data_IF_977326498109
#
_entry.id   IF_977326498109
#
_cell.length_a   1.000
_cell.length_b   1.000
_cell.length_c   1.000
_cell.angle_alpha   90.00
_cell.angle_beta   90.00
_cell.angle_gamma   90.00
#
_symmetry.space_group_name_H-M   'P 1'
#
loop_
_entity.id
_entity.type
_entity.pdbx_description
1 polymer ?
#
# COMPACT_ATOMS: atom_id res chain seq x y z
N UNK A 1 -1.58 22.78 0.41
CA UNK A 1 -1.33 21.30 0.81
C UNK A 1 -1.64 20.27 0.74
N UNK A 2 -0.69 19.50 -0.27
CA UNK A 2 -0.66 18.29 -0.67
C UNK A 2 -0.57 16.84 0.03
N UNK A 3 -1.62 16.70 0.66
CA UNK A 3 -1.55 15.18 1.99
C UNK A 3 -1.52 14.29 0.96
N UNK A 4 -0.47 13.64 0.87
CA UNK A 4 -0.09 11.98 0.49
C UNK A 4 -1.26 10.80 1.52
N UNK A 5 -1.80 11.14 2.32
CA UNK A 5 -2.71 10.82 2.98
C UNK A 5 -4.17 10.24 2.29
N UNK A 6 -4.92 11.26 1.85
CA UNK A 6 -6.21 11.25 0.84
C UNK A 6 -5.83 10.27 -0.05
N UNK A 7 -5.17 10.29 -0.74
CA UNK A 7 -3.80 9.78 -2.15
C UNK A 7 -3.51 8.02 -1.76
N UNK A 8 -2.87 8.17 -0.64
CA UNK A 8 -2.83 7.00 0.17
C UNK A 8 -3.81 5.70 0.22
N UNK A 9 -5.04 6.42 1.05
CA UNK A 9 -6.97 6.22 1.54
C UNK A 9 -7.26 5.21 -0.08
N UNK A 10 -7.18 6.06 -0.67
CA UNK A 10 -7.78 6.25 -2.45
C UNK A 10 -6.92 4.85 -2.91
N UNK A 11 -5.71 4.88 -3.09
CA UNK A 11 -5.13 3.73 -3.40
C UNK A 11 -5.01 2.31 -3.04
N UNK A 12 -4.70 2.48 -1.58
CA UNK A 12 -5.02 1.19 -0.29
C UNK A 12 -6.17 0.65 -0.35
N UNK A 13 -7.99 1.36 -1.39
CA UNK A 13 -8.95 0.68 -1.14
C UNK A 13 -9.01 -0.29 -1.29
N UNK A 14 -8.63 -1.23 -2.40
CA UNK A 14 -8.57 -2.36 -2.86
C UNK A 14 -8.37 -3.28 -1.64
N UNK A 15 -7.58 -3.21 -0.53
CA UNK A 15 -7.12 -3.81 0.41
C UNK A 15 -7.63 -3.44 1.60
N UNK A 16 -8.22 -2.83 1.85
CA UNK A 16 -9.21 -2.42 3.09
C UNK A 16 -10.74 -2.41 3.23
N UNK A 17 -10.88 -2.30 1.52
CA UNK A 17 -12.22 -2.55 1.63
C UNK A 17 -12.93 -3.59 1.73
N UNK A 18 -12.51 -4.71 1.35
CA UNK A 18 -13.01 -6.19 1.66
C UNK A 18 -12.88 -6.66 3.49
N UNK A 19 -12.17 -5.27 4.57
CA UNK A 19 -12.13 -5.91 5.52
C UNK A 19 -13.18 -5.19 6.40
N UNK A 20 -13.81 -6.38 7.23
CA UNK A 20 -15.47 -5.66 7.82
C UNK A 20 -15.12 -4.76 9.12
N UNK A 21 -16.05 -4.11 9.29
CA UNK A 21 -15.96 -2.50 10.00
C UNK A 21 -15.00 -3.57 12.05
N UNK A 22 -15.61 -4.43 12.08
CA UNK A 22 -15.14 -5.15 13.32
C UNK A 22 -13.29 -5.71 12.97
N UNK A 23 -12.77 -5.52 11.84
CA UNK A 23 -11.22 -6.10 11.84
C UNK A 23 -10.60 -5.26 12.27
N UNK A 24 -9.60 -5.94 13.25
CA UNK A 24 -8.72 -5.67 14.46
C UNK A 24 -7.65 -4.72 13.53
N UNK A 25 -7.33 -3.37 14.37
CA UNK A 25 -6.62 -2.31 13.91
C UNK A 25 -5.27 -2.81 13.18
N UNK A 26 -5.14 -4.26 14.10
CA UNK A 26 -3.83 -4.76 13.31
C UNK A 26 -3.79 -5.00 11.64
N UNK A 27 -4.81 -6.21 11.53
CA UNK A 27 -5.24 -6.47 10.18
C UNK A 27 -5.45 -5.33 9.33
N UNK A 28 -5.62 -4.26 9.70
CA UNK A 28 -6.08 -3.06 8.75
C UNK A 28 -4.80 -2.53 8.47
N UNK A 29 -3.74 -2.21 9.56
CA UNK A 29 -2.77 -1.94 9.79
C UNK A 29 -1.33 -2.76 8.49
N UNK A 30 -1.95 -4.19 8.85
CA UNK A 30 -1.02 -5.16 7.90
C UNK A 30 -1.66 -5.05 6.29
N UNK A 31 -2.59 -4.88 6.11
CA UNK A 31 -3.63 -4.88 4.95
C UNK A 31 -2.97 -3.16 3.85
N UNK A 32 -2.40 -2.31 4.95
CA UNK A 32 -2.29 -0.85 4.56
C UNK A 32 -0.74 -0.73 4.35
N UNK A 33 0.10 -1.51 5.08
CA UNK A 33 1.50 -2.07 4.90
C UNK A 33 1.74 -2.92 3.51
N UNK A 34 1.05 -3.42 3.34
CA UNK A 34 0.95 -3.98 1.44
C UNK A 34 0.86 -2.89 0.50
N UNK A 35 -0.19 -2.19 0.80
CA UNK A 35 -0.11 -0.99 -0.23
C UNK A 35 0.49 -0.18 -0.22
N UNK A 36 1.62 0.23 1.03
CA UNK A 36 2.68 1.27 1.29
C UNK A 36 3.82 0.53 0.22
N UNK A 37 4.24 -0.57 0.74
CA UNK A 37 5.14 -1.82 -0.17
C UNK A 37 4.81 -1.58 -1.71
N UNK A 38 3.63 -2.09 -2.19
CA UNK A 38 3.60 -1.54 -3.22
C UNK A 38 3.95 -0.36 -4.04
N UNK A 39 3.30 0.28 -3.45
CA UNK A 39 3.20 2.05 -4.09
C UNK A 39 4.68 2.15 -3.92
N UNK A 40 5.86 2.17 -2.65
CA UNK A 40 7.01 2.24 -2.42
C UNK A 40 7.92 1.65 -4.11
N UNK A 41 7.71 0.37 -4.26
CA UNK A 41 8.36 -0.38 -5.30
C UNK A 41 8.08 0.15 -6.33
N UNK A 42 7.13 0.61 -6.93
CA UNK A 42 6.66 0.85 -8.18
C UNK A 42 7.63 2.26 -8.40
N UNK A 43 7.49 3.57 -7.17
CA UNK A 43 8.22 4.60 -7.30
C UNK A 43 9.46 4.25 -7.66
N UNK A 44 10.21 3.19 -6.68
CA UNK A 44 11.48 2.57 -6.70
C UNK A 44 12.39 2.34 -7.93
N UNK A 45 11.55 1.61 -8.72
CA UNK A 45 11.84 1.24 -9.91
C UNK A 45 11.38 2.07 -11.18
N UNK A 46 10.39 3.24 -10.98
CA UNK A 46 11.15 4.04 -11.87
C UNK A 46 12.59 4.76 -12.23
N UNK A 47 13.25 5.36 -11.03
CA UNK A 47 14.29 4.98 -10.44
C UNK A 47 15.42 3.79 -11.31
N UNK A 48 15.10 3.26 -11.82
CA UNK A 48 15.82 1.55 -12.29
C UNK A 48 15.95 0.55 -11.47
N UNK A 49 15.17 0.29 -10.46
CA UNK A 49 14.96 -0.64 -9.47
C UNK A 49 14.26 -1.26 -10.55
N UNK A 50 14.35 -3.17 -9.83
CA UNK A 50 13.17 -4.21 -9.81
C UNK A 50 12.78 -4.47 -8.74
N UNK A 51 11.98 -3.19 -7.77
CA UNK A 51 11.46 -3.46 -6.61
C UNK A 51 9.94 -4.22 -6.22
N UNK A 52 9.24 -4.17 -7.67
CA UNK A 52 8.01 -4.24 -8.01
C UNK A 52 8.41 -6.12 -8.09
N UNK A 53 9.30 -6.50 -8.99
CA UNK A 53 9.76 -7.99 -9.16
C UNK A 53 10.13 -8.67 -8.22
N UNK A 54 10.60 -8.38 -7.56
CA UNK A 54 10.89 -8.65 -6.36
C UNK A 54 10.09 -8.97 -4.95
N UNK A 55 9.56 -7.91 -4.91
CA UNK A 55 8.16 -8.16 -4.10
C UNK A 55 6.88 -9.23 -4.87
N UNK A 56 6.94 -9.36 -5.67
CA UNK A 56 5.89 -10.27 -6.34
C UNK A 56 6.59 -11.52 -6.15
N UNK A 57 7.60 -11.76 -6.48
CA UNK A 57 8.50 -13.00 -6.25
C UNK A 57 8.27 -13.25 -4.82
N UNK A 58 8.99 -12.26 -3.72
CA UNK A 58 8.33 -12.71 -2.19
C UNK A 58 7.56 -13.28 -1.50
N UNK A 59 6.09 -12.66 -2.66
CA UNK A 59 4.91 -12.97 -2.07
C UNK A 59 4.09 -14.06 -2.91
N UNK A 60 5.28 -14.67 -4.29
CA UNK A 60 4.88 -15.83 -4.59
C UNK A 60 5.79 -17.10 -3.88
N UNK A 61 6.68 -16.72 -2.74
CA UNK A 61 7.12 -17.56 -1.71
C UNK A 61 6.51 -18.06 -0.87
N UNK A 62 5.54 -16.93 -0.28
CA UNK A 62 4.31 -17.18 0.72
C UNK A 62 3.75 -18.68 1.06
N UNK A 63 4.14 -19.64 1.66
CA UNK A 63 2.99 -21.00 1.83
C UNK A 63 1.68 -20.28 2.18
N UNK A 64 0.74 -21.87 1.08
CA UNK A 64 -0.38 -22.34 1.26
C UNK A 64 -0.93 -20.79 0.26
N UNK A 65 -2.55 -21.14 0.59
CA UNK A 65 -3.18 -20.27 -0.40
C UNK A 65 -3.25 -18.40 -0.40
N UNK A 66 -2.64 -17.97 0.53
CA UNK A 66 -2.92 -16.83 1.22
C UNK A 66 -1.50 -16.15 0.30
N UNK A 67 -0.61 -16.86 -0.24
CA UNK A 67 0.71 -16.11 -1.09
C UNK A 67 0.10 -16.16 -2.52
N UNK A 68 -0.66 -16.83 -3.13
CA UNK A 68 -1.31 -16.32 -4.34
C UNK A 68 -2.19 -15.03 -4.31
N UNK A 69 -3.00 -14.97 -3.56
CA UNK A 69 -4.11 -14.05 -2.96
C UNK A 69 -3.07 -12.54 -2.91
N UNK A 70 -2.19 -12.48 -2.16
CA UNK A 70 -1.51 -11.66 -1.62
C UNK A 70 -0.54 -11.14 -3.10
N UNK A 71 0.20 -11.88 -3.66
CA UNK A 71 0.40 -11.44 -4.67
C UNK A 71 0.06 -11.45 -6.07
N UNK A 72 -1.75 -11.68 -6.21
CA UNK A 72 -2.88 -10.87 -6.85
C UNK A 72 -2.99 -9.82 -6.55
N UNK A 73 -3.34 -9.28 -5.36
CA UNK A 73 -3.81 -8.18 -4.72
C UNK A 73 -2.51 -7.27 -4.85
N UNK A 74 -1.20 -7.48 -5.06
CA UNK A 74 -0.04 -6.61 -5.22
C UNK A 74 -0.10 -6.47 -6.59
N UNK A 75 -0.06 -7.27 -7.70
CA UNK A 75 -0.64 -7.07 -9.12
C UNK A 75 -1.69 -6.11 -9.16
N UNK A 76 -2.46 -6.38 -9.06
CA UNK A 76 -3.73 -5.44 -8.78
C UNK A 76 -3.61 -3.72 -8.23
N UNK A 77 -2.75 -3.56 -7.35
CA UNK A 77 -2.18 -2.54 -7.00
C UNK A 77 -1.13 -1.69 -7.57
N UNK A 78 -0.19 -2.40 -8.34
CA UNK A 78 0.68 -1.72 -9.24
C UNK A 78 -0.21 -1.26 -9.94
N UNK A 79 -0.71 -2.06 -11.27
CA UNK A 79 -1.74 -1.31 -12.18
C UNK A 79 -2.32 -0.31 -11.90
N UNK A 80 -2.82 -0.24 -10.73
CA UNK A 80 -3.99 0.87 -10.18
C UNK A 80 -2.70 2.21 -9.94
N UNK A 81 -1.81 1.76 -9.47
CA UNK A 81 -0.56 2.85 -9.31
C UNK A 81 -0.05 3.81 -10.62
N UNK A 82 -0.37 2.45 -11.63
CA UNK A 82 0.49 3.04 -12.87
C UNK A 82 -0.71 4.18 -13.28
N UNK A 83 -2.30 3.29 -13.36
CA UNK A 83 -2.82 4.19 -14.21
C UNK A 83 -3.86 5.32 -13.12
N UNK A 84 -3.71 5.16 -11.95
CA UNK A 84 -4.62 6.02 -11.02
C UNK A 84 -3.57 7.25 -10.35
N UNK A 85 -2.30 7.26 -10.67
CA UNK A 85 -1.30 8.18 -9.97
C UNK A 85 -0.32 8.28 -10.56
N UNK A 86 -0.12 8.42 -12.03
CA UNK A 86 0.96 7.69 -12.60
C UNK A 86 1.70 9.27 -12.48
N UNK A 87 1.72 10.57 -11.75
CA UNK A 87 2.42 11.76 -11.98
C UNK A 87 2.66 11.59 -10.17
N UNK A 88 2.37 11.15 -9.05
CA UNK A 88 2.68 11.38 -7.69
C UNK A 88 3.69 10.58 -7.52
N UNK A 89 5.00 11.18 -7.47
CA UNK A 89 6.38 10.56 -7.29
C UNK A 89 6.73 10.44 -5.85
N UNK A 90 6.75 10.42 -5.50
CA UNK A 90 6.62 10.76 -3.78
C UNK A 90 6.21 9.25 -3.22
N UNK A 91 7.94 8.95 -2.91
CA UNK A 91 7.86 7.61 -1.61
C UNK A 91 6.96 8.26 -0.54
N UNK A 92 6.49 7.09 0.32
CA UNK A 92 5.76 6.83 1.52
C UNK A 92 6.62 6.61 2.24
N UNK A 93 7.50 7.58 3.40
CA UNK A 93 8.45 7.84 3.99
C UNK A 93 7.70 7.40 5.66
N UNK A 94 7.02 7.43 6.27
CA UNK A 94 6.81 7.28 7.48
C UNK A 94 5.40 7.43 7.06
N UNK A 95 4.30 6.56 8.02
CA UNK A 95 2.88 6.23 7.79
C UNK A 95 2.23 5.58 9.31
N UNK A 96 1.37 5.97 9.56
CA UNK A 96 0.45 5.40 10.73
C UNK A 96 -1.20 5.56 10.70
N UNK A 97 -1.53 4.31 10.85
CA UNK A 97 -3.04 4.14 11.03
C UNK A 97 -3.39 3.90 12.87
N UNK A 98 -4.19 5.11 12.97
CA UNK A 98 -4.64 5.30 14.54
C UNK A 98 -6.03 4.84 15.05
N UNK A 99 -6.57 4.72 15.32
CA UNK A 99 -7.82 4.61 16.16
C UNK A 99 -7.87 5.92 16.98
N UNK A 100 -8.84 6.93 16.76
CA UNK A 100 -9.00 7.80 17.38
C UNK A 100 -10.27 8.23 18.27
N UNK A 101 -11.03 6.81 18.21
CA UNK A 101 -12.42 6.55 18.70
C UNK A 101 -12.55 5.66 18.35
N UNK A 102 -13.71 4.72 18.77
CA UNK A 102 -14.34 3.51 18.68
C UNK A 102 -15.17 3.40 17.05
N UNK A 103 -14.13 2.80 16.11
CA UNK A 103 -14.50 2.73 14.82
C UNK A 103 -14.19 3.66 13.99
N UNK A 104 -13.63 4.85 14.67
CA UNK A 104 -13.12 5.96 13.81
C UNK A 104 -11.47 5.79 13.51
N UNK A 105 -10.99 5.62 12.44
CA UNK A 105 -9.56 5.75 11.94
C UNK A 105 -8.92 7.29 11.39
N UNK A 106 -7.76 7.31 11.98
CA UNK A 106 -6.84 8.68 11.38
C UNK A 106 -5.95 7.54 10.53
N UNK A 107 -5.29 8.38 9.84
CA UNK A 107 -4.20 8.27 8.63
C UNK A 107 -3.76 9.17 8.64
N UNK A 108 -1.84 9.09 9.37
CA UNK A 108 -0.79 9.93 9.15
C UNK A 108 0.12 9.44 8.04
N UNK A 109 0.32 10.26 7.07
CA UNK A 109 1.37 9.61 5.94
C UNK A 109 2.61 10.86 5.84
N UNK A 110 3.63 10.59 5.54
CA UNK A 110 4.82 11.62 5.09
C UNK A 110 5.30 10.75 4.06
N UNK A 111 4.96 11.94 3.54
CA UNK A 111 5.75 11.34 1.84
C UNK A 111 7.15 12.20 1.69
N UNK A 112 8.13 11.46 0.83
CA UNK A 112 9.44 11.76 0.51
C UNK A 112 9.62 12.18 -0.87
N UNK A 113 10.34 13.05 -1.68
CA UNK A 113 11.02 12.83 -2.87
C UNK A 113 12.13 11.41 -3.37
N UNK A 114 11.78 10.81 -4.04
CA UNK A 114 12.92 9.73 -4.42
C UNK A 114 14.18 10.47 -4.91
N UNK A 115 15.48 10.46 -4.19
CA UNK A 115 16.93 11.24 -4.18
C UNK A 115 17.37 10.65 -5.40
#
# INVERSE_FOLDING_TARGET
MNELAPTLADFARPVLQPLADDTPLTRRREALGLAVLVWNAVILDRNGGDHVATLLEQLARVPGPGGSILRQLAEDLVARKEDRFPDDLRIVARWALTEVAPGQLSLEVEGAPVA
#
